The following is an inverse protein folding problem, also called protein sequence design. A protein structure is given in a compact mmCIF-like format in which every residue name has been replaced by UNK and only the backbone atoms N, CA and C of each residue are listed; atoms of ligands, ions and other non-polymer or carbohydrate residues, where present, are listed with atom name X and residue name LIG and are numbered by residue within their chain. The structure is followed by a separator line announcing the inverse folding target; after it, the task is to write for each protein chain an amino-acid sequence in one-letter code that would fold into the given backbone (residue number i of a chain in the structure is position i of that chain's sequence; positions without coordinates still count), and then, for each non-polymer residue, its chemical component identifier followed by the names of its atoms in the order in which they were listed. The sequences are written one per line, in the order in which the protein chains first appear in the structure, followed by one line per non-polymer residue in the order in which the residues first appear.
data_IF_802220302687
#
_entry.id   IF_802220302687
#
_cell.length_a   1.000
_cell.length_b   1.000
_cell.length_c   1.000
_cell.angle_alpha   90.00
_cell.angle_beta   90.00
_cell.angle_gamma   90.00
#
_symmetry.space_group_name_H-M   'P 1'
#
loop_
_entity.id
_entity.type
_entity.pdbx_description
1 polymer ?
#
# COMPACT_ATOMS: atom_id res chain seq x y z
N UNK A 1 5.37 -9.91 -3.95
CA UNK A 1 6.26 -8.90 -3.06
C UNK A 1 7.83 -9.32 -3.00
N UNK A 2 8.35 -10.36 -3.54
CA UNK A 2 9.84 -10.19 -4.16
C UNK A 2 10.09 -8.91 -5.32
N UNK A 3 8.91 -9.29 -6.44
CA UNK A 3 8.74 -8.52 -7.79
C UNK A 3 8.42 -7.22 -7.73
N UNK A 4 8.23 -6.16 -6.54
CA UNK A 4 8.09 -5.29 -6.62
C UNK A 4 9.40 -4.38 -5.84
N UNK A 5 10.42 -5.31 -5.42
CA UNK A 5 11.59 -4.59 -4.77
C UNK A 5 12.64 -5.28 -5.99
N UNK A 6 12.53 -6.16 -6.66
CA UNK A 6 13.09 -6.69 -7.94
C UNK A 6 12.89 -5.71 -9.06
N UNK A 7 11.44 -4.85 -8.83
CA UNK A 7 11.10 -4.09 -10.34
C UNK A 7 12.18 -2.84 -10.07
N UNK A 8 13.07 -2.62 -9.18
CA UNK A 8 14.33 -1.50 -9.07
C UNK A 8 15.74 -2.83 -9.79
N UNK A 9 15.94 -3.57 -9.30
CA UNK A 9 17.24 -4.34 -9.46
C UNK A 9 16.97 -5.43 -10.61
N UNK A 10 16.17 -5.99 -11.40
CA UNK A 10 15.99 -6.67 -12.75
C UNK A 10 14.87 -6.51 -13.33
N UNK A 11 15.32 -5.29 -14.11
CA UNK A 11 15.05 -5.14 -15.74
C UNK A 11 15.89 -6.29 -16.45
N UNK A 12 15.24 -7.24 -16.32
CA UNK A 12 15.82 -8.36 -17.79
C UNK A 12 16.06 -7.21 -19.00
N UNK A 13 17.37 -7.01 -19.50
CA UNK A 13 17.30 -6.49 -20.95
C UNK A 13 16.16 -5.62 -21.65
N UNK A 14 16.48 -4.30 -20.98
CA UNK A 14 15.39 -3.40 -21.85
C UNK A 14 15.21 -3.40 -23.11
N UNK A 15 14.13 -4.26 -24.24
CA UNK A 15 14.19 -4.46 -25.31
C UNK A 15 13.81 -3.18 -25.44
N UNK A 16 14.76 -2.12 -26.08
CA UNK A 16 15.68 -0.67 -27.17
C UNK A 16 14.25 -0.12 -26.62
N UNK A 17 14.13 0.84 -25.64
CA UNK A 17 13.81 2.05 -25.40
C UNK A 17 14.05 3.17 -26.18
N UNK A 18 13.51 2.84 -27.57
CA UNK A 18 13.42 3.48 -28.80
C UNK A 18 12.74 5.04 -28.08
N UNK A 19 13.22 5.29 -27.23
CA UNK A 19 12.65 7.16 -26.57
C UNK A 19 13.60 7.92 -26.03
N UNK A 20 15.02 7.20 -26.58
CA UNK A 20 16.42 8.20 -26.68
C UNK A 20 15.94 9.28 -27.87
N UNK A 21 15.48 10.43 -28.01
CA UNK A 21 15.15 11.52 -28.53
C UNK A 21 16.51 12.46 -27.59
N UNK A 22 18.34 12.13 -27.95
CA UNK A 22 19.05 12.74 -26.92
C UNK A 22 18.65 14.14 -26.87
N UNK A 23 18.09 14.65 -25.60
CA UNK A 23 17.84 15.13 -24.52
C UNK A 23 19.41 15.53 -24.15
N UNK A 24 20.29 16.78 -24.51
CA UNK A 24 21.28 17.18 -23.43
C UNK A 24 20.73 17.24 -22.25
N UNK A 25 21.25 16.48 -21.28
CA UNK A 25 21.70 16.67 -19.93
C UNK A 25 22.13 18.76 -19.52
N UNK A 26 20.87 19.34 -19.12
CA UNK A 26 21.09 20.53 -19.16
C UNK A 26 22.54 21.06 -18.31
N UNK A 27 23.37 21.41 -19.04
CA UNK A 27 24.91 21.81 -18.44
C UNK A 27 24.59 22.45 -17.13
N UNK A 28 24.68 22.93 -15.77
CA UNK A 28 24.46 23.45 -14.42
C UNK A 28 25.54 24.68 -14.99
N UNK A 29 25.85 25.77 -14.49
CA UNK A 29 26.73 26.55 -14.86
C UNK A 29 27.12 26.81 -13.54
N UNK A 30 28.32 26.53 -13.30
CA UNK A 30 29.22 27.16 -11.61
C UNK A 30 28.96 28.04 -10.60
N UNK A 31 27.94 28.65 -11.06
CA UNK A 31 27.39 30.04 -10.62
C UNK A 31 26.19 29.64 -9.40
N UNK A 32 25.41 28.72 -9.58
CA UNK A 32 24.58 27.96 -8.83
C UNK A 32 24.47 27.52 -7.82
N UNK A 33 25.83 27.54 -7.29
CA UNK A 33 26.23 26.72 -6.26
C UNK A 33 26.14 27.21 -4.68
N UNK A 34 25.09 26.93 -3.89
CA UNK A 34 24.90 27.89 -2.44
C UNK A 34 26.60 27.56 -2.44
N UNK A 35 27.09 29.18 -1.31
CA UNK A 35 28.40 29.44 -1.07
C UNK A 35 28.76 27.78 0.12
N UNK A 36 27.88 27.62 1.26
CA UNK A 36 27.92 26.61 2.15
C UNK A 36 29.14 25.14 1.68
N UNK A 37 28.75 24.81 0.37
CA UNK A 37 29.53 24.09 -0.36
C UNK A 37 31.04 23.88 -0.61
N UNK A 38 31.87 25.30 -0.53
CA UNK A 38 33.36 25.06 -0.24
C UNK A 38 33.98 25.45 1.19
N UNK A 39 33.42 25.32 2.03
CA UNK A 39 34.02 25.47 3.54
C UNK A 39 33.61 23.81 4.51
N UNK A 40 35.39 23.50 4.04
CA UNK A 40 34.85 22.32 4.84
C UNK A 40 35.14 22.76 6.90
N UNK A 41 34.41 22.09 7.16
CA UNK A 41 33.97 22.07 8.82
C UNK A 41 32.87 21.51 8.89
N UNK A 42 32.36 20.27 7.87
CA UNK A 42 30.69 19.62 8.53
C UNK A 42 31.27 18.08 8.41
N UNK A 43 31.62 17.73 9.69
CA UNK A 43 31.68 16.17 9.56
C UNK A 43 30.39 15.70 10.60
N UNK A 44 29.90 16.64 10.59
CA UNK A 44 28.21 16.50 11.80
C UNK A 44 27.16 16.73 10.66
N UNK A 45 26.76 17.24 9.39
CA UNK A 45 25.63 17.23 9.04
C UNK A 45 25.03 16.75 7.81
N UNK A 46 26.27 16.04 7.34
CA UNK A 46 25.81 15.00 6.20
C UNK A 46 25.39 14.23 6.48
N UNK A 47 24.99 12.69 7.31
CA UNK A 47 23.95 11.79 7.75
C UNK A 47 22.98 12.86 8.10
N UNK A 48 22.55 14.17 9.27
CA UNK A 48 21.40 14.22 9.68
C UNK A 48 20.52 14.76 8.41
N UNK A 49 20.91 15.43 7.34
CA UNK A 49 20.28 15.95 6.26
C UNK A 49 20.26 15.04 5.37
N UNK A 50 21.17 13.59 5.39
CA UNK A 50 20.12 13.02 4.70
C UNK A 50 18.91 12.06 4.86
N UNK A 51 19.53 11.85 6.42
CA UNK A 51 18.51 11.11 7.74
C UNK A 51 17.35 12.13 7.16
N UNK A 52 17.24 13.69 7.51
CA UNK A 52 16.09 13.75 7.33
C UNK A 52 15.17 14.40 6.20
N UNK A 53 16.02 13.95 4.93
CA UNK A 53 15.60 14.47 3.78
C UNK A 53 14.94 13.29 2.91
N UNK A 54 15.22 11.97 3.85
CA UNK A 54 14.33 10.73 3.27
C UNK A 54 13.80 9.53 4.40
N UNK A 55 13.67 10.50 5.60
CA UNK A 55 13.42 9.79 7.11
C UNK A 55 14.02 8.17 7.58
N UNK A 56 14.98 8.12 6.97
CA UNK A 56 15.80 6.89 7.00
C UNK A 56 16.27 6.49 8.39
N UNK A 57 16.12 5.24 9.42
CA UNK A 57 16.39 4.42 10.19
C UNK A 57 17.86 4.48 10.15
N UNK A 58 18.59 4.66 11.84
CA UNK A 58 19.76 4.55 11.98
C UNK A 58 20.30 3.00 11.22
N UNK A 59 20.11 2.21 11.29
CA UNK A 59 19.95 0.55 10.60
C UNK A 59 20.28 0.70 9.22
N UNK A 60 19.33 1.44 8.81
CA UNK A 60 19.66 1.52 7.11
C UNK A 60 20.66 2.20 6.67
N UNK A 61 21.08 3.00 7.07
CA UNK A 61 22.27 4.31 6.75
C UNK A 61 23.35 3.84 7.25
N UNK A 62 23.29 2.49 8.39
CA UNK A 62 25.01 1.43 8.46
C UNK A 62 25.19 1.05 7.23
N UNK A 63 23.86 -0.08 6.61
CA UNK A 63 24.35 -0.80 5.09
C UNK A 63 24.04 -0.07 4.22
N UNK A 64 23.58 1.19 3.94
CA UNK A 64 23.95 2.19 2.83
C UNK A 64 25.48 2.04 2.95
N UNK A 65 25.93 2.76 4.04
CA UNK A 65 27.44 3.23 4.28
C UNK A 65 28.44 2.03 3.95
N UNK A 66 27.84 1.09 4.47
CA UNK A 66 28.81 -0.35 3.47
C UNK A 66 28.75 -0.66 2.45
N UNK A 67 27.70 -1.02 1.79
CA UNK A 67 27.65 -0.45 0.38
C UNK A 67 28.21 0.81 -0.54
N UNK A 68 28.25 1.75 -0.06
CA UNK A 68 28.22 3.01 -0.11
C UNK A 68 30.01 2.96 -0.51
N UNK A 69 31.06 2.61 0.48
CA UNK A 69 32.46 2.30 0.43
C UNK A 69 32.54 1.00 -0.76
N UNK A 70 31.91 0.18 -1.08
CA UNK A 70 32.00 -0.71 -2.46
C UNK A 70 31.94 0.25 -3.57
N UNK A 71 31.47 1.46 -3.84
CA UNK A 71 31.14 1.87 -5.06
C UNK A 71 32.06 2.69 -5.56
N UNK A 72 32.41 2.82 -7.33
CA UNK A 72 33.49 3.31 -7.34
C UNK A 72 32.57 4.51 -8.14
N UNK A 73 32.95 5.90 -8.71
CA UNK A 73 32.45 6.55 -9.26
C UNK A 73 31.86 6.44 -10.89
N UNK A 74 32.42 5.17 -11.51
CA UNK A 74 31.78 4.85 -12.57
C UNK A 74 30.94 3.92 -12.30
N UNK A 75 30.43 3.55 -10.97
CA UNK A 75 29.20 2.39 -10.55
C UNK A 75 28.02 3.64 -10.57
N UNK A 76 28.15 4.11 -9.76
CA UNK A 76 27.67 5.77 -9.22
C UNK A 76 26.50 6.60 -10.17
N UNK A 77 27.67 6.81 -11.21
CA UNK A 77 26.83 7.79 -12.42
C UNK A 77 25.56 6.90 -13.13
N UNK A 78 25.46 6.25 -13.46
CA UNK A 78 24.98 5.52 -14.19
C UNK A 78 23.50 4.94 -13.70
N UNK A 79 24.13 4.40 -12.14
CA UNK A 79 22.68 4.43 -11.10
C UNK A 79 21.87 5.89 -11.24
N UNK A 80 22.52 7.02 -10.87
CA UNK A 80 22.10 8.31 -10.46
C UNK A 80 21.40 8.88 -11.85
N UNK A 81 21.63 8.52 -12.96
CA UNK A 81 20.99 8.70 -14.34
C UNK A 81 19.82 8.02 -14.43
N UNK A 82 19.78 6.79 -14.32
CA UNK A 82 18.70 5.67 -13.86
C UNK A 82 17.37 6.22 -12.93
N UNK A 83 17.74 7.06 -11.72
CA UNK A 83 17.35 7.58 -10.36
C UNK A 83 16.68 8.59 -11.09
N UNK A 84 17.63 9.50 -11.46
CA UNK A 84 16.74 11.09 -12.04
C UNK A 84 15.43 10.48 -13.12
N UNK A 85 16.01 9.71 -14.04
CA UNK A 85 14.91 9.97 -15.43
C UNK A 85 13.39 8.73 -14.62
N UNK A 86 13.44 8.32 -13.75
CA UNK A 86 11.99 7.33 -12.94
C UNK A 86 11.99 8.62 -12.09
N UNK A 87 12.36 9.40 -11.01
CA UNK A 87 12.25 10.28 -10.07
C UNK A 87 11.78 11.48 -10.48
N UNK A 88 12.50 12.15 -11.69
CA UNK A 88 11.88 13.63 -12.02
C UNK A 88 10.97 14.36 -11.83
N UNK A 89 9.71 13.50 -12.43
CA UNK A 89 8.62 14.08 -12.23
C UNK A 89 7.81 13.66 -11.64
N UNK A 90 8.61 13.14 -10.01
CA UNK A 90 7.80 12.32 -9.17
C UNK A 90 7.37 13.66 -7.71
N UNK A 91 5.64 13.98 -7.74
CA UNK A 91 5.75 14.50 -6.33
C UNK A 91 5.87 13.97 -5.65
N UNK A 92 6.10 12.50 -4.78
CA UNK A 92 6.63 12.38 -3.82
C UNK A 92 8.06 12.59 -3.25
N UNK A 93 8.85 12.74 -4.34
CA UNK A 93 10.35 12.56 -4.24
C UNK A 93 10.91 14.26 -3.57
N UNK A 94 12.15 14.09 -2.89
CA UNK A 94 12.45 14.84 -2.61
C UNK A 94 13.30 15.74 -3.85
N UNK A 95 12.24 17.53 -3.60
CA UNK A 95 13.65 17.93 -4.90
C UNK A 95 14.61 18.65 -5.04
N UNK A 96 15.23 18.73 -3.31
CA UNK A 96 16.73 18.87 -3.22
C UNK A 96 17.43 17.80 -3.79
N UNK A 97 17.15 16.40 -3.48
CA UNK A 97 17.92 15.17 -4.18
C UNK A 97 18.12 15.38 -5.97
N UNK A 98 16.83 15.53 -6.27
CA UNK A 98 16.54 15.82 -7.51
C UNK A 98 17.76 16.79 -8.02
N UNK A 99 17.48 17.84 -7.47
CA UNK A 99 18.52 19.10 -7.96
C UNK A 99 20.02 18.71 -7.56
N UNK A 100 19.85 17.78 -6.79
CA UNK A 100 21.83 17.47 -6.46
C UNK A 100 22.34 16.81 -7.27
N UNK A 101 21.51 15.38 -7.82
CA UNK A 101 21.69 14.84 -8.62
C UNK A 101 21.77 15.09 -9.91
N UNK A 102 21.00 16.25 -10.56
CA UNK A 102 20.77 16.73 -11.92
C UNK A 102 22.36 17.67 -11.78
N UNK A 103 22.93 18.32 -10.97
CA UNK A 103 24.22 18.78 -10.45
C UNK A 103 24.97 17.73 -10.76
N UNK A 104 25.18 16.75 -9.72
CA UNK A 104 26.06 15.72 -10.00
C UNK A 104 26.43 15.21 -11.92
N UNK A 105 25.65 15.15 -12.21
CA UNK A 105 25.11 14.52 -13.80
C UNK A 105 26.07 15.61 -14.86
N UNK A 106 25.45 16.70 -14.22
CA UNK A 106 25.66 17.64 -15.60
C UNK A 106 26.78 18.91 -15.32
N UNK A 107 27.92 17.75 -13.88
CA UNK A 107 29.03 18.75 -13.88
C UNK A 107 30.58 18.08 -14.59
N UNK A 108 31.17 18.08 -15.85
CA UNK A 108 31.77 17.19 -15.89
C UNK A 108 33.22 17.30 -15.39
N UNK A 109 33.32 18.48 -14.47
CA UNK A 109 34.93 18.98 -14.02
C UNK A 109 34.68 17.65 -12.34
N UNK A 110 33.64 17.12 -12.11
CA UNK A 110 33.70 16.36 -10.88
C UNK A 110 34.50 14.68 -11.97
N UNK A 111 34.32 14.84 -13.07
CA UNK A 111 35.33 13.45 -13.52
C UNK A 111 36.81 13.94 -13.59
N UNK A 112 37.18 14.96 -13.98
CA UNK A 112 38.20 15.57 -14.01
C UNK A 112 39.46 15.82 -13.03
N UNK A 113 38.71 16.08 -12.44
CA UNK A 113 39.09 16.68 -10.37
C UNK A 113 38.35 15.92 -9.45
N UNK A 114 38.68 14.31 -8.94
CA UNK A 114 37.89 13.85 -8.50
C UNK A 114 37.87 14.27 -6.58
N UNK A 115 39.57 14.44 -6.54
CA UNK A 115 39.90 14.80 -5.00
C UNK A 115 38.88 16.20 -4.57
N UNK A 116 39.04 17.57 -5.50
CA UNK A 116 38.43 18.66 -5.00
C UNK A 116 36.80 18.44 -4.75
N UNK A 117 35.93 16.91 -5.09
CA UNK A 117 34.60 16.81 -4.68
C UNK A 117 34.63 15.25 -4.20
N UNK A 118 35.45 15.13 -3.25
CA UNK A 118 35.37 13.74 -2.39
C UNK A 118 34.28 13.65 -1.70
N UNK A 119 33.60 14.95 -1.12
CA UNK A 119 32.84 15.01 -0.13
C UNK A 119 31.05 14.97 -0.69
N UNK A 120 30.97 15.17 -2.02
CA UNK A 120 30.18 15.38 -2.60
C UNK A 120 29.92 13.66 -3.95
N UNK A 121 30.62 13.41 -4.39
CA UNK A 121 30.84 11.60 -4.29
C UNK A 121 30.56 11.27 -3.24
N UNK A 122 31.01 11.04 -1.91
CA UNK A 122 30.57 10.20 -0.78
C UNK A 122 28.91 10.63 -0.31
N UNK A 123 28.48 11.41 -0.66
CA UNK A 123 27.11 11.69 -0.79
C UNK A 123 26.56 11.14 -1.71
N UNK A 124 26.42 11.39 -2.88
CA UNK A 124 25.97 10.98 -4.08
C UNK A 124 25.85 8.94 -3.73
N UNK A 125 27.18 8.69 -3.48
CA UNK A 125 27.60 7.23 -2.87
C UNK A 125 26.39 6.70 -2.31
N UNK A 126 26.53 7.16 -1.09
CA UNK A 126 25.52 7.23 -0.02
C UNK A 126 24.02 7.36 -0.65
N UNK A 127 23.59 8.39 -1.45
CA UNK A 127 22.53 8.38 -1.78
C UNK A 127 21.74 7.61 -2.98
N UNK A 128 22.86 6.93 -3.66
CA UNK A 128 22.48 6.16 -4.53
C UNK A 128 22.41 4.80 -3.84
N UNK A 129 23.38 4.23 -2.59
CA UNK A 129 23.17 3.22 -2.38
C UNK A 129 22.01 3.00 -1.37
N UNK A 130 21.37 4.24 -0.65
CA UNK A 130 20.07 4.35 -0.17
C UNK A 130 18.82 4.47 -1.26
N UNK A 131 18.87 4.76 -2.14
CA UNK A 131 17.79 4.66 -3.14
C UNK A 131 17.88 3.53 -3.77
N UNK A 132 18.93 2.19 -4.04
CA UNK A 132 18.83 1.24 -4.33
C UNK A 132 18.74 0.19 -3.48
N UNK A 133 18.94 0.30 -2.39
CA UNK A 133 19.13 -1.06 -1.53
C UNK A 133 17.95 -0.88 -1.18
N UNK A 134 17.13 0.02 -0.54
CA UNK A 134 16.01 0.04 0.04
C UNK A 134 14.97 1.08 -0.35
N UNK A 135 13.45 1.34 -0.32
CA UNK A 135 12.60 1.91 -0.96
C UNK A 135 13.14 3.65 -0.50
N UNK A 136 13.33 4.51 -1.56
CA UNK A 136 13.33 5.85 -1.40
C UNK A 136 12.17 6.23 -0.31
N UNK A 137 11.25 5.86 -0.14
CA UNK A 137 9.72 6.46 0.53
C UNK A 137 9.87 5.83 1.59
N UNK A 138 9.71 6.66 2.96
CA UNK A 138 9.37 5.74 4.36
C UNK A 138 8.88 5.04 4.88
N UNK A 139 7.70 5.39 3.82
CA UNK A 139 6.23 4.92 4.43
C UNK A 139 6.40 3.10 4.05
N UNK A 140 7.26 3.09 2.83
CA UNK A 140 7.31 1.71 2.39
C UNK A 140 8.62 1.19 3.11
N UNK A 141 9.39 1.85 3.34
CA UNK A 141 10.21 1.22 4.30
C UNK A 141 9.89 0.63 5.64
N UNK A 142 8.82 1.33 6.53
CA UNK A 142 8.51 0.88 7.49
C UNK A 142 7.75 -0.48 7.65
N UNK A 143 6.97 -0.52 6.36
CA UNK A 143 6.34 -1.74 6.32
C UNK A 143 6.52 -2.83 5.32
N UNK A 144 7.74 -3.10 4.78
CA UNK A 144 8.08 -3.83 3.74
C UNK A 144 9.52 -4.25 3.83
N UNK A 145 10.65 -5.14 4.05
CA UNK A 145 11.48 -5.45 4.59
C UNK A 145 12.28 -5.53 3.11
N UNK A 146 13.63 -5.03 3.05
CA UNK A 146 14.54 -4.83 1.60
C UNK A 146 14.52 -6.49 1.38
N UNK A 147 14.96 -7.21 2.40
CA UNK A 147 15.35 -8.40 2.39
C UNK A 147 14.50 -9.32 1.84
N UNK A 148 14.54 -10.57 1.08
CA UNK A 148 13.89 -11.75 0.48
C UNK A 148 14.02 -13.05 0.77
N UNK A 149 13.52 -14.07 1.19
CA UNK A 149 14.44 -15.32 1.11
C UNK A 149 13.66 -16.15 0.16
N UNK A 150 13.96 -16.03 -1.20
CA UNK A 150 13.74 -17.15 -1.87
C UNK A 150 13.51 -18.36 -2.27
N UNK A 151 13.67 -19.51 -0.97
CA UNK A 151 13.82 -20.76 -0.67
C UNK A 151 11.73 -20.48 -0.03
N UNK A 152 12.03 -19.59 0.72
CA UNK A 152 10.41 -19.70 1.96
C UNK A 152 9.21 -20.13 0.76
N UNK A 153 8.62 -21.29 0.84
CA UNK A 153 7.72 -21.56 0.82
C UNK A 153 6.36 -20.52 0.67
N UNK A 154 5.36 -20.07 -0.59
CA UNK A 154 4.57 -19.41 -0.70
C UNK A 154 3.14 -20.30 -1.48
N UNK A 155 3.59 -20.66 -2.67
CA UNK A 155 2.15 -21.42 -3.13
C UNK A 155 1.70 -22.71 -2.59
N UNK A 156 1.81 -23.02 -1.20
CA UNK A 156 1.43 -24.69 -0.48
C UNK A 156 -0.09 -25.05 -0.81
N UNK A 157 0.00 -26.25 -0.74
CA UNK A 157 -1.71 -26.65 -0.60
C UNK A 157 -2.27 -26.00 0.32
N UNK A 158 -2.03 -26.40 1.32
CA UNK A 158 -2.52 -25.60 2.61
C UNK A 158 -2.91 -23.70 2.50
N UNK A 159 -2.06 -23.68 2.49
CA UNK A 159 -2.67 -22.08 1.78
C UNK A 159 -3.51 -22.07 1.05
N UNK A 160 -3.60 -22.08 -0.80
CA UNK A 160 -4.58 -22.44 -1.71
C UNK A 160 -6.06 -23.27 -0.96
N UNK A 161 -5.66 -24.04 -0.27
CA UNK A 161 -7.11 -24.56 0.48
C UNK A 161 -7.56 -23.31 1.39
N UNK A 162 -6.94 -22.91 2.62
CA UNK A 162 -7.28 -21.88 3.17
C UNK A 162 -8.18 -20.49 2.31
N UNK A 163 -7.59 -19.95 1.67
CA UNK A 163 -7.48 -19.14 0.72
C UNK A 163 -9.05 -19.06 -0.38
N UNK A 164 -8.89 -20.33 -1.15
CA UNK A 164 -10.14 -20.91 -1.34
C UNK A 164 -11.15 -20.85 -0.86
N UNK A 165 -11.44 -21.48 1.00
CA UNK A 165 -11.88 -21.77 1.95
C UNK A 165 -12.63 -20.01 2.09
N UNK A 166 -11.98 -19.02 2.31
CA UNK A 166 -12.57 -17.49 2.71
C UNK A 166 -12.69 -17.45 1.33
N UNK A 167 -12.96 -17.02 0.05
CA UNK A 167 -13.07 -16.79 -1.47
C UNK A 167 -14.48 -17.09 -1.70
N UNK A 168 -14.87 -18.49 -1.08
CA UNK A 168 -16.10 -18.78 -1.19
C UNK A 168 -16.89 -18.19 -0.13
N UNK A 169 -16.79 -18.10 0.98
CA UNK A 169 -17.48 -17.70 2.20
C UNK A 169 -17.49 -16.46 2.15
N UNK A 170 -16.74 -15.43 1.72
CA UNK A 170 -16.49 -13.96 1.62
C UNK A 170 -17.56 -13.77 0.26
N UNK A 171 -17.58 -14.22 -1.00
CA UNK A 171 -18.60 -14.25 -1.75
C UNK A 171 -19.92 -14.31 -1.64
N UNK A 172 -19.92 -15.61 -0.87
CA UNK A 172 -21.29 -16.11 -0.67
C UNK A 172 -21.96 -15.07 0.26
N UNK A 173 -21.33 -14.69 1.45
CA UNK A 173 -21.65 -13.71 2.51
C UNK A 173 -22.24 -12.43 1.84
N UNK A 174 -21.21 -11.74 1.15
CA UNK A 174 -21.47 -10.42 0.93
C UNK A 174 -22.58 -10.46 -0.33
N UNK A 175 -22.59 -11.79 -0.70
CA UNK A 175 -23.61 -11.59 -2.45
C UNK A 175 -24.89 -11.87 -1.28
N UNK A 176 -24.86 -12.53 -0.33
CA UNK A 176 -26.12 -12.92 0.83
C UNK A 176 -27.07 -11.59 0.81
N UNK A 177 -25.90 -11.03 1.46
CA UNK A 177 -26.45 -9.78 1.94
C UNK A 177 -26.20 -8.19 1.08
N UNK A 178 -26.08 -8.65 0.05
CA UNK A 178 -25.96 -7.27 -0.65
C UNK A 178 -27.08 -6.81 -1.23
N UNK A 179 -28.55 -7.75 -0.85
CA UNK A 179 -29.34 -7.15 -1.36
C UNK A 179 -30.14 -6.27 -0.04
N UNK A 180 -29.86 -6.70 1.07
CA UNK A 180 -30.33 -6.24 1.77
C UNK A 180 -29.74 -4.18 2.37
N UNK A 181 -31.24 -3.47 3.35
CA UNK A 181 -30.60 -2.25 3.29
C UNK A 181 -30.96 -2.62 4.70
N UNK A 182 -29.42 -1.23 5.37
CA UNK A 182 -28.37 -1.15 5.37
C UNK A 182 -27.24 -2.43 4.99
N UNK A 183 -26.84 -1.80 3.53
CA UNK A 183 -25.81 -3.09 3.39
C UNK A 183 -24.75 -3.77 4.01
N UNK A 184 -24.84 -5.16 4.28
CA UNK A 184 -23.62 -5.58 5.33
C UNK A 184 -22.42 -5.99 4.64
N UNK A 185 -21.04 -5.51 4.42
CA UNK A 185 -20.16 -6.25 4.11
C UNK A 185 -19.03 -6.86 4.83
N UNK A 186 -18.70 -7.73 4.46
CA UNK A 186 -16.95 -8.32 5.07
C UNK A 186 -16.04 -8.05 4.02
N UNK A 187 -15.12 -7.39 4.68
CA UNK A 187 -14.19 -6.72 4.19
C UNK A 187 -13.07 -7.95 4.41
N UNK A 188 -12.12 -7.99 3.22
CA UNK A 188 -10.71 -8.92 3.34
C UNK A 188 -10.21 -8.86 4.64
N UNK A 189 -10.28 -7.99 5.40
CA UNK A 189 -9.52 -7.72 6.36
C UNK A 189 -9.53 -8.92 7.58
N UNK A 190 -10.99 -9.06 7.87
CA UNK A 190 -11.51 -10.39 8.59
C UNK A 190 -10.82 -11.97 7.95
N UNK A 191 -10.29 -12.08 6.63
CA UNK A 191 -10.21 -13.15 5.90
C UNK A 191 -8.41 -13.25 6.52
N UNK A 192 -7.93 -12.23 6.24
CA UNK A 192 -6.16 -11.69 6.76
C UNK A 192 -5.89 -11.96 8.47
N UNK A 193 -7.32 -11.67 8.78
CA UNK A 193 -6.70 -11.69 10.35
C UNK A 193 -6.89 -13.19 10.69
N UNK A 194 -7.69 -13.73 10.37
CA UNK A 194 -8.21 -15.22 10.80
C UNK A 194 -7.33 -16.29 9.55
N UNK A 195 -6.71 -16.00 8.72
CA UNK A 195 -5.88 -16.27 8.00
C UNK A 195 -4.41 -17.10 8.91
N UNK A 196 -4.03 -16.12 9.59
CA UNK A 196 -2.68 -16.38 10.65
C UNK A 196 -3.00 -17.43 11.61
N UNK A 197 -4.19 -17.32 12.33
CA UNK A 197 -4.50 -18.69 13.56
C UNK A 197 -4.72 -20.00 12.56
N UNK A 198 -5.41 -19.86 11.70
CA UNK A 198 -5.96 -20.72 10.77
C UNK A 198 -4.36 -21.63 10.14
N UNK A 199 -3.81 -20.66 9.77
CA UNK A 199 -2.14 -21.44 9.07
C UNK A 199 -1.68 -21.90 10.19
N UNK A 200 -1.05 -21.42 11.58
CA UNK A 200 -0.62 -22.07 12.44
C UNK A 200 -1.30 -23.04 13.30
N UNK A 201 -2.54 -22.88 12.74
CA UNK A 201 -3.28 -24.30 13.40
C UNK A 201 -3.24 -25.49 12.33
N UNK A 202 -2.86 -24.89 10.93
CA UNK A 202 -3.00 -26.03 9.96
C UNK A 202 -1.34 -26.81 9.90
N UNK A 203 -0.09 -25.80 10.07
CA UNK A 203 1.48 -26.36 10.49
C UNK A 203 1.16 -27.26 11.52
N UNK A 204 0.45 -27.02 12.81
CA UNK A 204 0.44 -27.80 13.77
C UNK A 204 -0.38 -29.49 13.49
N UNK A 205 -1.65 -29.10 13.01
CA UNK A 205 -2.34 -30.68 12.83
C UNK A 205 -2.54 -31.32 11.68
N UNK A 206 -1.80 -30.66 10.60
CA UNK A 206 -1.62 -31.47 8.75
C UNK A 206 -0.43 -32.21 9.22
N UNK A 207 0.08 -33.84 8.78
CA UNK A 207 1.45 -33.94 8.09
C UNK A 207 1.80 -34.16 7.34
N UNK A 208 3.07 -34.10 7.23
CA UNK A 208 3.91 -33.84 6.13
C UNK A 208 3.89 -34.95 5.11
N UNK A 209 2.79 -35.01 4.71
CA UNK A 209 2.55 -36.13 3.51
C UNK A 209 2.86 -34.90 1.72
N UNK A 210 3.12 -35.63 0.96
CA UNK A 210 3.17 -35.09 -0.16
C UNK A 210 3.42 -35.62 -1.41
N UNK A 211 3.08 -35.34 -2.57
CA UNK A 211 3.34 -36.31 -3.58
C UNK A 211 4.46 -35.39 -4.18
N UNK A 212 5.47 -36.05 -5.30
CA UNK A 212 6.10 -35.56 -6.40
C UNK A 212 6.02 -35.36 -7.52
N UNK A 213 5.37 -34.14 -7.95
CA UNK A 213 4.63 -34.11 -9.38
C UNK A 213 5.44 -33.32 -9.93
N UNK A 214 6.13 -33.71 -11.61
CA UNK A 214 7.15 -33.02 -12.22
C UNK A 214 8.26 -32.72 -11.82
N UNK A 215 8.94 -33.57 -11.13
CA UNK A 215 9.75 -33.32 -10.69
C UNK A 215 10.11 -32.02 -9.02
N UNK A 216 8.76 -31.65 -8.56
CA UNK A 216 8.41 -30.64 -7.52
C UNK A 216 7.74 -31.20 -6.65
N UNK A 217 7.90 -31.61 -5.26
CA UNK A 217 7.56 -32.01 -3.68
C UNK A 217 6.48 -31.23 -3.51
N UNK A 218 5.56 -31.31 -4.38
CA UNK A 218 4.10 -30.78 -2.90
C UNK A 218 3.81 -31.56 -1.70
N UNK A 219 4.06 -30.96 -0.80
CA UNK A 219 3.87 -31.34 0.53
C UNK A 219 2.87 -30.55 1.48
N UNK A 220 1.81 -31.22 1.83
CA UNK A 220 0.94 -30.77 2.42
C UNK A 220 1.35 -29.75 3.66
N UNK A 221 2.09 -30.25 4.30
CA UNK A 221 2.89 -29.25 5.32
C UNK A 221 4.16 -29.02 5.10
N UNK A 222 4.46 -27.83 4.47
CA UNK A 222 5.87 -28.18 4.13
C UNK A 222 7.68 -27.45 5.06
N UNK A 223 6.52 -26.94 6.48
CA UNK A 223 7.59 -26.14 7.51
C UNK A 223 6.38 -25.15 7.95
N UNK A 224 7.17 -24.23 8.57
CA UNK A 224 6.10 -23.37 9.51
C UNK A 224 5.45 -22.71 8.65
N UNK A 225 4.02 -21.94 9.13
CA UNK A 225 3.13 -20.96 8.11
C UNK A 225 4.43 -19.79 7.81
N UNK A 226 4.50 -19.37 6.76
CA UNK A 226 5.09 -18.04 5.94
C UNK A 226 4.38 -16.96 5.94
N UNK A 227 5.30 -15.87 6.24
CA UNK A 227 4.65 -14.44 5.67
C UNK A 227 4.17 -14.59 4.00
N UNK A 228 4.98 -15.93 3.22
CA UNK A 228 4.27 -15.44 1.77
C UNK A 228 3.00 -16.24 1.37
N UNK A 229 3.16 -17.21 2.10
CA UNK A 229 1.54 -18.00 2.36
C UNK A 229 0.37 -17.44 2.87
N UNK A 230 0.72 -16.66 3.85
CA UNK A 230 -0.65 -15.77 4.65
C UNK A 230 -0.87 -14.54 3.42
N UNK A 231 0.55 -14.24 2.85
CA UNK A 231 0.08 -13.01 1.46
C UNK A 231 -0.91 -13.08 0.41
N UNK A 232 -1.02 -14.21 0.37
CA UNK A 232 -0.94 -15.31 -0.77
C UNK A 232 -2.73 -15.71 -0.42
N UNK A 233 -3.06 -16.19 0.90
CA UNK A 233 -4.31 -15.88 1.13
C UNK A 233 -4.82 -14.86 1.26
N UNK A 234 -4.85 -13.55 1.92
CA UNK A 234 -4.27 -12.27 1.77
C UNK A 234 -5.40 -12.25 0.45
N UNK A 235 -4.16 -12.02 -0.34
CA UNK A 235 -4.33 -11.72 -2.09
C UNK A 235 -6.00 -12.46 -2.46
N UNK A 236 -5.84 -13.75 -2.15
CA UNK A 236 -7.39 -14.07 -3.01
C UNK A 236 -8.89 -13.86 -1.77
N UNK A 237 -8.60 -13.33 -0.66
CA UNK A 237 -9.91 -12.20 0.07
C UNK A 237 -9.83 -11.50 -0.52
N UNK A 238 -9.15 -10.70 -0.67
CA UNK A 238 -8.88 -9.34 -1.39
C UNK A 238 -9.67 -9.30 -3.16
N UNK A 239 -9.59 -10.39 -3.54
CA UNK A 239 -10.36 -10.61 -4.82
C UNK A 239 -11.89 -10.91 -4.91
N UNK A 240 -12.57 -11.88 -3.61
CA UNK A 240 -13.63 -12.28 -3.31
C UNK A 240 -14.73 -11.24 -2.78
N UNK A 241 -13.85 -10.52 -1.95
CA UNK A 241 -14.56 -9.34 -0.95
C UNK A 241 -15.72 -9.02 -1.49
N UNK A 242 -15.63 -8.00 -2.77
CA UNK A 242 -15.76 -7.59 -4.11
C UNK A 242 -16.74 -8.18 -4.90
N UNK A 243 -18.38 -8.11 -4.60
CA UNK A 243 -19.67 -8.85 -5.47
C UNK A 243 -19.23 -8.19 -6.94
N UNK A 244 -19.24 -8.93 -7.78
CA UNK A 244 -18.98 -8.55 -9.39
C UNK A 244 -20.35 -8.01 -10.07
N UNK A 245 -19.49 -6.84 -10.15
CA UNK A 245 -20.88 -5.70 -11.03
C UNK A 245 -21.90 -6.27 -12.06
N UNK A 246 -21.77 -7.37 -12.29
CA UNK A 246 -22.57 -8.39 -13.39
C UNK A 246 -24.06 -8.28 -12.63
N UNK A 247 -23.79 -8.28 -11.59
CA UNK A 247 -25.03 -8.56 -10.43
C UNK A 247 -26.28 -7.67 -10.76
N UNK A 248 -25.72 -5.45 -10.90
CA UNK A 248 -26.70 -5.01 -11.12
C UNK A 248 -27.54 -5.13 -12.65
N UNK A 249 -26.59 -5.85 -13.42
CA UNK A 249 -27.28 -5.80 -14.80
C UNK A 249 -28.04 -6.92 -14.97
N UNK A 250 -27.54 -7.94 -13.94
CA UNK A 250 -28.86 -9.21 -13.98
C UNK A 250 -30.15 -9.07 -13.75
N UNK A 251 -30.10 -7.79 -12.53
CA UNK A 251 -31.33 -7.20 -12.03
C UNK A 251 -31.82 -6.31 -12.80
N UNK A 252 -31.57 -5.60 -13.63
CA UNK A 252 -31.97 -4.61 -14.65
C UNK A 252 -32.40 -5.72 -15.96
N UNK A 253 -31.51 -6.80 -15.91
CA UNK A 253 -31.65 -7.32 -17.27
C UNK A 253 -33.64 -8.01 -16.85
N UNK A 254 -33.11 -8.86 -15.72
CA UNK A 254 -34.77 -9.82 -15.32
C UNK A 254 -35.97 -9.18 -14.85
N UNK A 255 -35.68 -8.17 -14.01
CA UNK A 255 -36.76 -7.49 -13.44
C UNK A 255 -37.99 -6.91 -14.74
N UNK A 256 -39.29 -7.10 -14.40
CA UNK A 256 -40.79 -6.20 -15.14
C UNK A 256 -40.28 -5.34 -15.53
N UNK A 257 -40.06 -4.70 -14.54
CA UNK A 257 -40.38 -3.09 -14.58
C UNK A 257 -39.09 -2.09 -15.53
N UNK A 258 -37.99 -3.01 -15.35
CA UNK A 258 -36.93 -2.42 -16.37
C UNK A 258 -37.04 -3.65 -17.64
N UNK A 259 -36.28 -4.48 -18.50
CA UNK A 259 -36.05 -4.71 -19.76
C UNK A 259 -37.11 -6.08 -19.68
N UNK A 260 -37.39 -6.86 -18.41
CA UNK A 260 -38.11 -8.18 -18.88
C UNK A 260 -38.00 -8.81 -19.79
N UNK A 261 -36.10 -9.18 -19.77
CA UNK A 261 -35.67 -10.34 -20.08
C UNK A 261 -35.48 -11.38 -19.10
N UNK A 262 -36.37 -12.70 -19.28
CA UNK A 262 -36.45 -13.26 -18.58
C UNK A 262 -35.42 -14.93 -18.74
N UNK A 263 -34.55 -14.59 -19.97
CA UNK A 263 -33.01 -15.18 -20.26
C UNK A 263 -32.20 -15.16 -19.21
N UNK A 264 -32.03 -13.78 -18.63
CA UNK A 264 -31.22 -13.32 -17.40
C UNK A 264 -31.23 -14.33 -16.43
N UNK A 265 -32.23 -14.69 -15.67
CA UNK A 265 -32.14 -15.66 -14.84
C UNK A 265 -31.95 -16.95 -15.29
N UNK A 266 -31.35 -17.66 -16.32
CA UNK A 266 -30.36 -18.52 -16.40
C UNK A 266 -29.02 -18.87 -15.76
N UNK A 267 -29.30 -19.62 -14.82
CA UNK A 267 -27.64 -19.87 -14.10
C UNK A 267 -26.27 -19.90 -15.03
N UNK A 268 -26.34 -20.58 -16.29
CA UNK A 268 -25.13 -20.16 -17.36
C UNK A 268 -25.42 -19.26 -17.79
N UNK A 269 -26.54 -18.26 -18.22
CA UNK A 269 -26.15 -17.16 -18.86
C UNK A 269 -25.39 -16.14 -17.98
N UNK A 270 -25.63 -16.35 -16.72
CA UNK A 270 -24.88 -15.54 -15.25
C UNK A 270 -23.91 -16.08 -15.03
N UNK A 271 -23.26 -17.43 -15.32
CA UNK A 271 -21.77 -17.49 -15.12
C UNK A 271 -20.51 -16.80 -16.28
N UNK A 272 -21.53 -17.34 -17.24
CA UNK A 272 -20.70 -16.63 -18.50
C UNK A 272 -20.33 -15.05 -18.48
N UNK A 273 -21.83 -14.18 -18.71
CA UNK A 273 -21.26 -12.76 -18.05
C UNK A 273 -20.45 -12.56 -17.19
N UNK A 274 -20.65 -12.99 -16.04
CA UNK A 274 -19.78 -13.19 -14.70
C UNK A 274 -18.53 -13.18 -15.13
N UNK A 275 -17.93 -14.36 -15.78
CA UNK A 275 -16.92 -14.60 -16.63
C UNK A 275 -16.12 -13.69 -17.52
N UNK A 276 -16.82 -13.48 -18.39
CA UNK A 276 -16.57 -12.10 -19.52
C UNK A 276 -16.19 -10.83 -18.93
N UNK A 277 -16.89 -10.20 -18.27
CA UNK A 277 -16.67 -9.13 -17.28
C UNK A 277 -15.40 -9.43 -16.78
N UNK A 278 -15.53 -9.52 -16.13
CA UNK A 278 -14.21 -10.29 -14.98
C UNK A 278 -12.77 -10.47 -16.10
N UNK A 279 -12.71 -11.46 -16.73
CA UNK A 279 -11.58 -11.01 -18.02
C UNK A 279 -11.66 -10.20 -18.29
N UNK A 280 -12.45 -9.55 -18.90
CA UNK A 280 -12.05 -7.85 -19.71
C UNK A 280 -11.12 -7.05 -18.62
N UNK A 281 -11.97 -7.25 -17.11
CA UNK A 281 -11.44 -6.54 -16.23
C UNK A 281 -9.61 -6.88 -15.69
N UNK A 282 -9.51 -8.05 -16.17
CA UNK A 282 -8.51 -8.80 -15.42
C UNK A 282 -7.24 -7.95 -16.68
N UNK A 283 -7.62 -8.81 -17.84
CA UNK A 283 -7.09 -8.21 -19.39
C UNK A 283 -6.63 -6.98 -19.42
N UNK A 284 -7.53 -5.85 -18.92
CA UNK A 284 -7.33 -4.49 -19.13
C UNK A 284 -6.35 -4.14 -17.95
N UNK A 285 -6.28 -5.08 -16.70
CA UNK A 285 -5.93 -4.07 -15.63
C UNK A 285 -3.86 -4.82 -15.90
N UNK A 286 -4.35 -5.70 -16.32
CA UNK A 286 -2.65 -6.46 -17.29
C UNK A 286 -1.60 -5.43 -17.94
N UNK A 287 -2.92 -5.10 -19.17
CA UNK A 287 -1.92 -4.26 -20.31
C UNK A 287 -1.52 -2.80 -19.64
N UNK A 288 -2.41 -2.39 -18.78
CA UNK A 288 -2.44 -0.92 -17.82
C UNK A 288 -0.80 -1.23 -16.19
N UNK A 289 -0.49 -2.73 -15.62
CA UNK A 289 0.08 -2.72 -15.22
C UNK A 289 1.29 -2.25 -15.50
N UNK A 290 1.65 -2.00 -16.74
CA UNK A 290 2.70 -1.30 -16.84
C UNK A 290 3.30 0.19 -16.31
N UNK A 291 1.73 0.88 -16.10
CA UNK A 291 1.40 2.35 -16.11
C UNK A 291 1.86 2.41 -14.48
N UNK A 292 0.60 1.91 -14.05
CA UNK A 292 0.28 1.53 -12.52
C UNK A 292 1.29 1.11 -11.50
N UNK A 293 1.92 -0.27 -11.71
CA UNK A 293 2.23 -1.06 -10.78
C UNK A 293 3.86 -1.15 -10.78
N UNK A 294 4.33 -1.14 -12.18
CA UNK A 294 5.85 -1.47 -12.47
C UNK A 294 7.03 0.28 -11.78
N UNK A 295 6.01 1.27 -12.26
CA UNK A 295 6.39 2.63 -11.63
C UNK A 295 6.91 2.55 -10.11
N UNK A 296 8.31 3.04 -9.40
CA UNK A 296 7.95 3.25 -8.12
C UNK A 296 7.76 3.93 -7.08
N UNK A 297 7.21 5.12 -7.95
CA UNK A 297 6.39 6.20 -7.28
C UNK A 297 4.83 5.89 -7.34
N UNK A 298 4.65 5.04 -8.46
CA UNK A 298 3.19 4.48 -7.75
C UNK A 298 2.40 3.80 -6.37
N UNK A 299 2.95 4.82 -5.47
CA UNK A 299 2.37 4.45 -4.06
C UNK A 299 1.03 3.75 -4.09
N UNK A 300 0.23 3.24 -3.08
CA UNK A 300 -0.76 2.67 -3.07
C UNK A 300 -0.87 1.85 -1.52
N UNK A 301 -1.68 3.56 -0.67
CA UNK A 301 -1.71 3.04 1.17
C UNK A 301 -2.27 2.09 1.11
N UNK A 302 -3.57 1.75 0.70
CA UNK A 302 -4.56 0.53 0.90
C UNK A 302 -3.30 -0.41 0.81
N UNK A 303 -2.77 -1.02 -0.07
CA UNK A 303 -2.04 -2.12 0.17
C UNK A 303 -0.80 -1.94 0.82
N UNK A 304 0.14 -1.01 1.48
CA UNK A 304 0.55 -1.15 2.62
C UNK A 304 -0.14 -1.32 3.66
N UNK A 305 -1.03 -0.98 4.09
CA UNK A 305 -1.90 -1.72 5.35
C UNK A 305 -1.80 -2.57 5.34
N UNK A 306 -2.21 -3.14 4.31
CA UNK A 306 -2.49 -5.00 3.81
C UNK A 306 -1.17 -5.55 4.58
N UNK A 307 -0.42 -5.07 3.77
CA UNK A 307 1.23 -5.80 3.83
C UNK A 307 1.97 -6.11 5.31
N UNK A 308 1.41 -4.22 5.76
CA UNK A 308 1.70 -4.36 7.20
C UNK A 308 1.20 -4.98 8.29
N UNK A 309 0.30 -5.50 8.29
CA UNK A 309 -0.52 -6.01 9.07
C UNK A 309 -0.10 -7.87 9.08
N UNK A 310 0.09 -7.79 7.60
CA UNK A 310 0.40 -9.03 7.75
C UNK A 310 2.17 -9.45 8.21
N UNK A 311 2.97 -8.50 7.81
CA UNK A 311 4.31 -8.45 8.68
C UNK A 311 3.81 -7.97 9.92
N UNK A 312 3.21 -7.57 10.85
CA UNK A 312 3.09 -7.84 12.02
C UNK A 312 2.67 -9.07 13.07
N UNK A 313 2.25 -10.05 11.94
CA UNK A 313 1.50 -11.40 12.42
C UNK A 313 2.49 -12.08 12.05
N UNK A 314 3.90 -12.23 11.54
CA UNK A 314 5.23 -12.76 11.73
C UNK A 314 6.34 -12.22 12.02
N UNK A 315 6.34 -10.65 12.61
CA UNK A 315 7.19 -9.93 13.12
C UNK A 315 7.34 -10.54 14.19
N UNK A 316 8.45 -10.96 15.17
CA UNK A 316 8.86 -11.00 16.38
C UNK A 316 9.84 -9.59 17.13
N UNK A 317 9.54 -9.05 16.34
CA UNK A 317 10.54 -7.22 16.28
C UNK A 317 9.18 -6.38 17.30
N UNK A 318 9.36 -6.49 18.65
CA UNK A 318 8.78 -5.32 19.60
C UNK A 318 9.17 -3.53 18.95
N UNK A 319 9.83 -3.02 18.68
CA UNK A 319 10.13 -2.04 17.89
C UNK A 319 9.34 -1.22 18.94
N UNK A 320 9.83 0.09 19.92
CA UNK A 320 9.21 0.72 20.79
C UNK A 320 8.50 1.90 20.02
N UNK A 321 7.27 2.26 19.52
CA UNK A 321 6.92 3.26 19.06
C UNK A 321 6.62 4.43 19.87
N UNK A 322 6.80 5.67 19.65
CA UNK A 322 6.78 6.98 20.31
C UNK A 322 5.41 7.22 20.10
N UNK A 323 4.60 7.38 21.44
CA UNK A 323 3.46 8.27 21.51
C UNK A 323 3.17 9.32 20.61
N UNK A 324 2.43 10.45 20.59
CA UNK A 324 1.94 11.31 20.32
C UNK A 324 2.25 12.35 21.65
N UNK A 325 2.26 11.50 22.54
CA UNK A 325 2.26 12.27 24.33
C UNK A 325 3.81 12.21 24.63
N UNK A 326 4.91 11.92 23.91
CA UNK A 326 6.17 11.49 24.35
C UNK A 326 6.61 10.06 25.09
N UNK A 327 5.50 9.71 25.54
CA UNK A 327 5.59 8.31 25.86
C UNK A 327 5.94 6.46 25.09
N UNK A 328 7.06 5.89 25.29
CA UNK A 328 7.36 5.15 24.21
C UNK A 328 6.18 3.65 25.31
N UNK A 329 5.43 3.31 24.16
CA UNK A 329 4.45 2.18 24.06
C UNK A 329 5.76 0.83 23.57
N UNK A 330 6.00 -0.08 25.10
CA UNK A 330 5.93 -0.95 24.52
C UNK A 330 5.37 -2.54 24.60
N UNK A 331 4.32 -2.37 24.46
CA UNK A 331 2.99 -3.65 24.19
C UNK A 331 3.32 -3.88 22.84
N UNK A 332 3.44 -5.28 22.70
CA UNK A 332 3.43 -5.97 21.19
C UNK A 332 2.03 -5.82 20.73
N UNK A 333 2.32 -5.55 19.14
CA UNK A 333 1.37 -4.98 18.30
C UNK A 333 0.08 -6.05 18.74
N UNK A 334 0.07 -7.20 19.04
CA UNK A 334 -1.17 -8.06 18.82
C UNK A 334 -1.61 -8.03 20.41
N UNK A 335 -1.29 -7.31 20.93
CA UNK A 335 -1.74 -6.92 22.71
C UNK A 335 -2.95 -5.72 22.44
N UNK A 336 -2.00 -4.85 21.97
CA UNK A 336 -2.62 -3.78 21.33
C UNK A 336 -3.85 -3.71 20.26
N UNK A 337 -3.40 -4.44 19.26
CA UNK A 337 -4.40 -4.88 18.31
C UNK A 337 -5.75 -5.66 19.49
N UNK A 338 -5.83 -6.57 20.17
CA UNK A 338 -6.58 -7.21 20.71
C UNK A 338 -7.63 -6.22 22.36
N UNK A 339 -6.61 -5.26 22.23
CA UNK A 339 -7.36 -4.17 23.24
C UNK A 339 -8.45 -3.12 22.27
N UNK A 340 -7.83 -2.84 21.56
CA UNK A 340 -8.59 -2.07 20.49
C UNK A 340 -9.83 -2.69 19.82
N UNK A 341 -9.32 -3.76 19.69
CA UNK A 341 -10.67 -4.77 18.97
C UNK A 341 -11.93 -4.55 19.90
N UNK A 342 -11.78 -5.33 21.15
CA UNK A 342 -12.25 -5.33 22.26
C UNK A 342 -13.21 -3.97 22.83
N UNK A 343 -12.40 -2.74 22.77
CA UNK A 343 -12.80 -1.34 22.57
C UNK A 343 -14.00 -1.36 22.35
N UNK A 344 -13.30 -1.79 20.45
CA UNK A 344 -13.72 -1.17 19.05
C UNK A 344 -15.53 -1.84 19.56
N UNK A 345 -15.36 -3.29 19.82
CA UNK A 345 -16.68 -4.31 19.72
C UNK A 345 -17.41 -3.46 20.81
N UNK A 346 -17.06 -3.42 21.88
CA UNK A 346 -17.80 -2.75 22.86
C UNK A 346 -18.34 -1.42 22.66
N UNK A 347 -17.83 -0.48 22.14
CA UNK A 347 -17.97 0.74 21.67
C UNK A 347 -19.22 0.70 20.49
N UNK A 348 -19.24 -0.07 19.53
CA UNK A 348 -20.06 -0.33 18.70
C UNK A 348 -21.58 -0.54 19.21
N UNK A 349 -22.02 -1.35 20.46
CA UNK A 349 -23.00 -1.37 21.55
C UNK A 349 -23.44 -0.18 21.79
N UNK A 350 -22.89 1.29 21.41
CA UNK A 350 -23.35 2.56 22.04
C UNK A 350 -23.83 3.25 20.68
N UNK A 351 -23.38 4.06 19.61
CA UNK A 351 -24.14 4.40 18.29
C UNK A 351 -25.12 3.40 17.91
N UNK A 352 -25.24 1.78 18.34
CA UNK A 352 -26.36 1.10 17.32
C UNK A 352 -26.91 0.67 18.22
N UNK A 353 -27.16 0.60 19.64
CA UNK A 353 -28.49 0.12 20.28
C UNK A 353 -28.51 1.14 22.15
N UNK A 354 -27.42 1.25 22.57
CA UNK A 354 -27.75 1.68 23.33
C UNK A 354 -28.07 3.47 23.15
N UNK A 355 -27.66 4.43 22.87
CA UNK A 355 -27.71 5.59 22.67
C UNK A 355 -27.58 5.78 20.49
N UNK A 356 -28.99 5.61 19.98
CA UNK A 356 -28.87 5.71 18.46
C UNK A 356 -28.54 7.37 17.99
N UNK A 357 -28.87 8.40 18.83
CA UNK A 357 -28.61 9.60 18.67
C UNK A 357 -26.96 10.26 18.43
N UNK A 358 -25.71 9.17 18.36
CA UNK A 358 -24.45 9.28 18.32
C UNK A 358 -24.11 8.66 17.06
N UNK A 359 -25.25 7.90 16.52
CA UNK A 359 -24.86 7.71 15.19
C UNK A 359 -25.66 9.06 14.18
N UNK A 360 -26.19 9.88 14.74
CA UNK A 360 -26.82 10.75 13.72
C UNK A 360 -27.12 12.07 14.13
N UNK A 361 -25.62 12.50 14.24
CA UNK A 361 -25.41 13.85 15.23
C UNK A 361 -25.33 15.19 14.68
N UNK A 362 -26.54 16.09 14.36
CA UNK A 362 -26.49 16.91 13.42
C UNK A 362 -26.80 18.21 14.58
N UNK A 363 -25.66 18.58 15.56
CA UNK A 363 -25.87 19.26 16.22
C UNK A 363 -25.58 20.83 16.21
N UNK A 364 -25.54 21.08 14.75
CA UNK A 364 -25.49 22.50 14.17
C UNK A 364 -26.88 22.69 14.09
N UNK A 365 -28.21 21.78 13.34
CA UNK A 365 -29.30 22.15 13.62
C UNK A 365 -30.10 22.34 14.98
N UNK A 366 -29.58 21.92 16.18
CA UNK A 366 -29.50 22.45 17.18
C UNK A 366 -29.45 23.67 17.78
N UNK A 367 -29.19 24.49 17.21
CA UNK A 367 -28.66 26.12 17.74
C UNK A 367 -30.01 26.95 17.28
N UNK A 368 -30.03 26.70 15.86
CA UNK A 368 -31.32 26.94 15.53
C UNK A 368 -32.38 25.95 14.93
N UNK A 369 -33.08 25.16 15.93
CA UNK A 369 -34.18 23.93 15.17
C UNK A 369 -35.19 24.68 13.96
N UNK A 370 -35.63 25.63 14.31
CA UNK A 370 -36.75 26.26 13.44
C UNK A 370 -36.09 27.03 11.54
N UNK A 371 -35.03 26.61 11.77
CA UNK A 371 -34.35 27.93 10.46
C UNK A 371 -33.85 27.04 9.23
N UNK A 372 -34.80 26.79 8.67
CA UNK A 372 -35.11 25.65 7.12
C UNK A 372 -33.71 26.42 6.78
N UNK A 373 -33.04 27.03 6.31
CA UNK A 373 -31.98 27.22 5.40
C UNK A 373 -30.99 26.37 6.23
N UNK A 374 -30.83 26.48 7.55
CA UNK A 374 -29.69 25.85 8.63
C UNK A 374 -29.47 24.41 8.27
N UNK A 375 -31.05 24.05 8.69
CA UNK A 375 -31.26 22.18 8.33
C UNK A 375 -31.14 21.94 6.88
N UNK A 376 -31.79 22.36 6.10
CA UNK A 376 -31.39 21.86 4.77
C UNK A 376 -29.94 21.72 4.04
N UNK A 377 -28.88 23.06 4.97
CA UNK A 377 -27.48 22.46 4.80
C UNK A 377 -26.58 21.60 5.86
N UNK A 378 -27.61 21.67 7.01
CA UNK A 378 -26.48 20.93 7.95
C UNK A 378 -27.22 19.52 8.38
N UNK A 379 -28.12 19.65 7.86
CA UNK A 379 -29.08 17.84 8.09
C UNK A 379 -28.36 17.14 7.66
N UNK A 380 -28.42 15.90 8.59
CA UNK A 380 -28.18 14.44 8.36
C UNK A 380 -28.89 13.84 7.03
N UNK A 381 -30.31 13.25 7.87
CA UNK A 381 -30.90 12.68 7.04
C UNK A 381 -31.84 13.58 5.90
N UNK A 382 -32.02 14.84 5.62
CA UNK A 382 -32.83 15.34 4.35
C UNK A 382 -31.77 16.33 4.09
N UNK A 383 -30.68 17.11 4.88
CA UNK A 383 -29.84 18.10 4.15
C UNK A 383 -28.80 17.84 3.67
N UNK A 384 -27.82 18.75 3.14
CA UNK A 384 -26.78 18.51 2.19
C UNK A 384 -25.14 17.87 2.77
N UNK A 385 -25.76 17.60 4.47
CA UNK A 385 -24.97 16.76 5.34
C UNK A 385 -23.35 17.57 5.40
N UNK A 386 -23.58 18.96 5.26
CA UNK A 386 -22.13 19.91 5.49
C UNK A 386 -22.42 20.20 7.06
N UNK A 387 -21.34 18.98 8.29
CA UNK A 387 -21.56 18.72 9.16
C UNK A 387 -20.20 19.06 9.77
N UNK A 388 -19.03 19.84 10.54
CA UNK A 388 -18.20 19.19 10.50
C UNK A 388 -17.53 17.55 11.53
N UNK A 389 -18.77 17.44 11.90
CA UNK A 389 -18.78 16.50 13.20
C UNK A 389 -20.60 15.79 13.27
N UNK A 390 -20.37 14.88 12.03
CA UNK A 390 -22.06 14.30 11.53
C UNK A 390 -22.07 13.30 12.19
N UNK A 391 -21.01 12.58 12.69
CA UNK A 391 -21.79 11.17 13.83
C UNK A 391 -20.25 10.94 14.39
N UNK A 392 -20.51 10.32 15.61
CA UNK A 392 -19.72 9.23 16.15
C UNK A 392 -20.00 7.76 15.87
N UNK A 393 -20.69 7.28 14.85
CA UNK A 393 -20.51 5.91 14.86
C UNK A 393 -19.51 5.98 13.58
N UNK A 394 -18.43 4.92 13.83
CA UNK A 394 -17.44 4.64 12.76
C UNK A 394 -18.39 3.85 11.33
N UNK A 395 -19.02 3.25 11.40
CA UNK A 395 -19.92 2.48 10.54
C UNK A 395 -20.67 3.76 9.34
N UNK A 396 -21.26 4.84 9.98
CA UNK A 396 -21.53 6.01 9.19
C UNK A 396 -20.13 6.77 8.80
N UNK A 397 -19.21 7.03 9.45
CA UNK A 397 -18.28 7.55 9.47
C UNK A 397 -17.43 7.14 7.80
N UNK A 398 -17.77 6.22 7.78
CA UNK A 398 -16.89 5.04 6.62
C UNK A 398 -17.69 4.85 5.58
N UNK A 399 -18.79 5.41 5.43
CA UNK A 399 -19.92 4.87 4.27
C UNK A 399 -19.43 5.07 3.35
N UNK A 400 -18.52 5.97 2.99
CA UNK A 400 -18.09 6.59 1.73
C UNK A 400 -16.95 5.58 1.35
N UNK A 401 -16.55 4.06 1.78
CA UNK A 401 -15.40 3.81 1.48
C UNK A 401 -14.25 4.39 1.49
N UNK A 402 -13.96 5.80 1.72
CA UNK A 402 -12.83 6.35 2.02
C UNK A 402 -12.21 6.10 3.43
N UNK A 403 -11.15 5.10 4.13
CA UNK A 403 -10.75 5.05 5.72
C UNK A 403 -9.92 6.46 5.78
N UNK A 404 -10.23 7.40 6.34
CA UNK A 404 -8.93 8.44 7.16
C UNK A 404 -7.75 7.93 7.66
N UNK A 405 -7.73 6.55 7.95
CA UNK A 405 -6.62 5.94 8.93
C UNK A 405 -5.88 5.00 7.49
N UNK A 406 -6.29 5.03 6.31
CA UNK A 406 -5.69 4.58 5.49
C UNK A 406 -4.91 5.36 4.69
N UNK A 407 -5.97 6.38 3.67
CA UNK A 407 -5.80 7.31 2.82
C UNK A 407 -5.17 8.36 3.59
N UNK A 408 -4.58 9.17 2.77
CA UNK A 408 -3.99 10.16 3.38
C UNK A 408 -4.46 11.69 3.37
N UNK A 409 -4.63 12.57 3.73
CA UNK A 409 -5.62 13.53 4.25
C UNK A 409 -5.58 14.10 2.84
N UNK A 410 -4.33 14.36 2.12
CA UNK A 410 -4.29 15.05 0.65
C UNK A 410 -5.18 14.39 -0.38
N UNK A 411 -5.11 12.72 -0.31
CA UNK A 411 -6.22 11.82 -0.79
C UNK A 411 -7.19 12.38 -1.03
N UNK A 412 -7.83 12.36 0.44
CA UNK A 412 -9.43 12.23 0.48
C UNK A 412 -9.98 13.86 -0.29
N UNK A 413 -8.76 15.06 0.52
CA UNK A 413 -9.25 16.28 -0.36
C UNK A 413 -9.38 16.18 -1.61
N UNK A 414 -8.66 15.66 -2.32
CA UNK A 414 -8.96 15.56 -3.86
C UNK A 414 -10.31 15.00 -4.93
N UNK A 415 -10.32 14.30 -4.08
CA UNK A 415 -12.11 13.08 -4.39
C UNK A 415 -12.90 13.79 -4.04
N UNK A 416 -13.29 14.70 -3.15
CA UNK A 416 -14.08 15.56 -3.03
C UNK A 416 -14.32 16.98 -3.54
N UNK A 417 -13.31 17.48 -4.27
CA UNK A 417 -12.97 18.42 -5.06
C UNK A 417 -12.89 18.34 -6.31
N UNK A 418 -13.26 16.95 -6.98
CA UNK A 418 -13.72 16.72 -8.13
C UNK A 418 -14.86 16.42 -7.98
N UNK A 419 -15.86 15.95 -6.94
CA UNK A 419 -16.90 15.99 -6.88
C UNK A 419 -17.98 17.65 -7.04
#
# INVERSE_FOLDING_TARGET
MSDIARGIIQTEKPAAAHYVGEKAIPEASPGDLPADFLNSEIEVSLNAQVESDLNVTEDDLVEAHDLATKWTLDDVRPLMEKVLVIHENDPNFPLSIITRIKTFLGNNDIAENPEKYSVLIEEMKLEAALITVNSPYAEVRAVVDNHDDENTPCGTIRAWAIGLGFVLVLAFINQLFSIRQPAITVQANVAQLLAYPLGKACEKMLPDIGFTLWGVRHSLNPGPFSKKEQMLVTILANVAWNTPYTNNIIWVQYLGHYFNQPFAGHFLYQILMALSTNFIGYGLAGLVRRFLVYPSYCIWPASLVTVALNAAFHSSKNTPVQSPWGKFFRTSQLKFFGLSFAAMFVYFWFPNYIFTALSMFSWLSWIAPNNLNLSTITGFNNGLGINPWPTWDWNIMLFDATDPLVVPFFSGQYEYAAL
#
